data_IF_113341321961
#
_entry.id   IF_113341321961
#
_cell.length_a   1.000
_cell.length_b   1.000
_cell.length_c   1.000
_cell.angle_alpha   90.00
_cell.angle_beta   90.00
_cell.angle_gamma   90.00
#
_symmetry.space_group_name_H-M   'P 1'
#
loop_
_entity.id
_entity.type
_entity.pdbx_description
1 polymer ?
#
# COMPACT_ATOMS: atom_id res chain seq x y z
N UNK A 1 25.14 1.42 14.31
CA UNK A 1 24.48 1.68 13.18
C UNK A 1 24.83 1.62 12.21
N UNK A 2 24.02 0.11 11.40
CA UNK A 2 24.12 -0.82 10.43
C UNK A 2 23.55 0.28 9.09
N UNK A 3 23.59 1.06 8.46
CA UNK A 3 23.09 1.51 7.11
C UNK A 3 22.75 0.00 6.78
N UNK A 4 21.41 -0.49 6.75
CA UNK A 4 20.85 -1.52 5.41
C UNK A 4 20.74 -0.64 4.35
N UNK A 5 21.99 -0.97 3.42
CA UNK A 5 21.32 -0.50 2.80
C UNK A 5 20.91 -1.52 1.08
N UNK A 6 19.15 -1.03 1.22
CA UNK A 6 18.37 -1.23 0.53
C UNK A 6 19.48 -1.34 -1.04
N UNK A 7 19.19 -2.44 -1.58
CA UNK A 7 20.11 -3.02 -2.58
C UNK A 7 18.73 -2.82 -3.53
N UNK A 8 19.47 -1.30 -4.12
CA UNK A 8 18.42 -0.60 -5.27
C UNK A 8 19.00 -0.81 -6.43
N UNK A 9 17.94 -1.57 -7.60
CA UNK A 9 18.52 -2.45 -8.47
C UNK A 9 17.34 -1.47 -9.27
N UNK A 10 18.34 -0.90 -10.78
CA UNK A 10 17.89 -0.55 -12.18
C UNK A 10 17.37 -1.65 -13.12
N UNK A 11 15.77 -1.06 -13.12
CA UNK A 11 15.52 -2.15 -14.36
C UNK A 11 16.20 -1.06 -16.00
N UNK A 12 17.20 -1.96 -16.28
CA UNK A 12 17.84 -1.51 -17.59
C UNK A 12 16.99 -1.48 -18.65
N UNK A 13 16.51 -2.41 -19.16
CA UNK A 13 15.74 -3.22 -20.01
C UNK A 13 14.63 -2.78 -20.21
N UNK A 14 14.17 -2.36 -21.59
CA UNK A 14 12.44 -2.21 -21.80
C UNK A 14 11.56 -3.26 -21.45
N UNK A 15 11.97 -4.32 -21.82
CA UNK A 15 11.12 -5.67 -22.05
C UNK A 15 10.94 -6.25 -20.09
N UNK A 16 12.24 -6.02 -19.41
CA UNK A 16 12.48 -6.07 -18.00
C UNK A 16 11.31 -5.61 -17.76
N UNK A 17 11.51 -3.90 -17.53
CA UNK A 17 11.05 -2.86 -16.98
C UNK A 17 8.92 -3.72 -17.63
N UNK A 18 8.89 -3.89 -18.11
CA UNK A 18 6.96 -3.82 -18.74
C UNK A 18 7.11 -5.66 -18.21
N UNK A 19 7.87 -6.07 -17.93
CA UNK A 19 7.44 -7.17 -17.03
C UNK A 19 6.96 -6.97 -15.36
N UNK A 20 7.84 -6.71 -15.23
CA UNK A 20 7.98 -6.14 -13.38
C UNK A 20 6.61 -5.48 -13.39
N UNK A 21 6.01 -3.99 -14.09
CA UNK A 21 4.89 -3.53 -13.94
C UNK A 21 3.94 -4.43 -14.30
N UNK A 22 4.07 -5.17 -15.21
CA UNK A 22 2.40 -6.43 -15.73
C UNK A 22 2.56 -6.90 -14.55
N UNK A 23 3.46 -7.48 -14.34
CA UNK A 23 3.59 -8.22 -12.73
C UNK A 23 2.96 -7.36 -11.42
N UNK A 24 3.22 -6.08 -11.12
CA UNK A 24 2.36 -5.37 -10.12
C UNK A 24 0.89 -5.16 -10.78
N UNK A 25 1.02 -4.62 -11.95
CA UNK A 25 -0.71 -4.36 -12.11
C UNK A 25 -1.48 -5.56 -12.34
N UNK A 26 -1.00 -6.92 -12.28
CA UNK A 26 -1.70 -7.96 -12.02
C UNK A 26 -2.07 -8.68 -10.55
N UNK A 27 -0.62 -8.46 -9.68
CA UNK A 27 -1.00 -8.29 -8.14
C UNK A 27 -1.90 -8.00 -7.32
N UNK A 28 -1.91 -5.93 -7.50
CA UNK A 28 -2.92 -4.97 -7.19
C UNK A 28 -4.30 -5.36 -7.82
N UNK A 29 -4.40 -5.84 -8.93
CA UNK A 29 -5.75 -6.40 -9.45
C UNK A 29 -6.34 -7.58 -8.95
N UNK A 30 -5.21 -8.49 -8.70
CA UNK A 30 -5.79 -9.41 -7.25
C UNK A 30 -6.12 -9.02 -5.69
N UNK A 31 -5.94 -7.46 -5.20
CA UNK A 31 -5.66 -7.71 -4.15
C UNK A 31 -7.26 -7.19 -3.62
N UNK A 32 -8.22 -6.34 -4.70
CA UNK A 32 -9.28 -6.19 -4.08
C UNK A 32 -10.28 -7.36 -4.26
N UNK A 33 -9.66 -8.31 -4.86
CA UNK A 33 -11.04 -9.39 -4.80
C UNK A 33 -10.38 -10.53 -3.30
N UNK A 34 -9.12 -10.04 -2.74
CA UNK A 34 -8.59 -10.67 -1.49
C UNK A 34 -9.08 -10.17 -0.35
N UNK A 35 -9.72 -8.90 -0.74
CA UNK A 35 -10.56 -8.05 0.52
C UNK A 35 -11.91 -8.03 0.19
N UNK A 36 -12.21 -8.55 -0.58
CA UNK A 36 -13.57 -8.75 -0.66
C UNK A 36 -13.97 -10.66 -0.02
N UNK A 37 -13.22 -11.45 -0.04
CA UNK A 37 -12.97 -12.76 0.70
C UNK A 37 -12.40 -12.66 1.91
N UNK A 38 -11.91 -11.62 2.51
CA UNK A 38 -11.86 -11.41 3.78
C UNK A 38 -12.78 -10.60 4.40
N UNK A 39 -13.83 -10.06 3.64
CA UNK A 39 -14.90 -9.27 3.97
C UNK A 39 -16.66 -10.92 4.47
N UNK A 40 -16.40 -11.70 3.58
CA UNK A 40 -16.95 -12.64 3.27
C UNK A 40 -16.86 -13.82 4.44
N UNK A 41 -15.21 -13.84 4.96
CA UNK A 41 -15.01 -14.55 6.06
C UNK A 41 -15.16 -13.40 7.22
N UNK A 42 -16.06 -12.38 7.30
CA UNK A 42 -16.17 -10.85 8.36
C UNK A 42 -15.05 -11.02 9.16
N UNK A 43 -13.74 -10.61 8.59
CA UNK A 43 -12.77 -10.51 9.00
C UNK A 43 -12.45 -9.05 8.80
N UNK A 44 -13.31 -8.67 8.13
CA UNK A 44 -13.47 -7.07 7.11
C UNK A 44 -14.81 -6.61 7.28
N UNK A 45 -15.01 -5.68 7.71
CA UNK A 45 -16.37 -4.68 8.03
C UNK A 45 -16.35 -4.14 6.10
N UNK A 46 -17.65 -3.85 5.80
CA UNK A 46 -18.22 -3.71 4.36
C UNK A 46 -17.24 -1.99 3.79
N UNK A 47 -17.56 -1.02 5.19
CA UNK A 47 -16.55 0.25 5.03
C UNK A 47 -14.95 0.10 5.03
N UNK A 48 -14.47 -0.69 5.66
CA UNK A 48 -13.11 -1.13 6.02
C UNK A 48 -12.41 -1.71 4.49
N UNK A 49 -13.51 -2.34 3.99
CA UNK A 49 -13.32 -2.66 2.69
C UNK A 49 -13.40 -1.92 1.51
N UNK A 50 -14.08 -1.10 1.71
CA UNK A 50 -14.27 -0.02 0.53
C UNK A 50 -12.87 0.83 0.97
N UNK A 51 -12.10 1.60 2.25
CA UNK A 51 -11.04 2.08 2.23
C UNK A 51 -10.12 1.49 2.10
N UNK A 52 -9.65 0.26 2.31
CA UNK A 52 -8.55 -0.38 1.31
C UNK A 52 -8.69 -0.90 0.24
N UNK A 53 -9.78 -1.20 -0.59
CA UNK A 53 -9.69 -1.22 -2.28
C UNK A 53 -9.66 0.49 -3.12
N UNK A 54 -10.02 1.50 -2.16
CA UNK A 54 -9.27 2.44 -2.55
C UNK A 54 -8.01 2.76 -2.55
N UNK A 55 -7.07 2.80 -1.65
CA UNK A 55 -5.87 2.71 -1.68
C UNK A 55 -5.24 1.45 -1.79
N UNK A 56 -5.83 0.96 -2.40
CA UNK A 56 -5.00 -0.27 -3.47
C UNK A 56 -5.57 -0.33 -4.78
N UNK A 57 -6.47 0.67 -5.39
CA UNK A 57 -6.57 1.25 -6.54
C UNK A 57 -5.65 2.60 -6.97
N UNK A 58 -5.56 3.10 -5.44
CA UNK A 58 -4.85 4.39 -5.95
C UNK A 58 -3.05 3.62 -6.16
N UNK A 59 -2.36 2.60 -5.46
CA UNK A 59 -1.23 1.57 -5.83
C UNK A 59 -1.31 1.45 -7.09
N UNK A 60 -2.28 0.33 -7.65
CA UNK A 60 -2.14 0.10 -9.23
C UNK A 60 -2.23 1.47 -10.21
N UNK A 61 -2.74 2.78 -9.59
CA UNK A 61 -2.60 3.87 -10.46
C UNK A 61 -0.79 4.12 -10.27
N UNK A 62 -0.69 4.17 -9.21
CA UNK A 62 0.57 4.95 -9.21
C UNK A 62 1.67 3.66 -9.79
N UNK A 63 1.42 2.56 -9.71
CA UNK A 63 2.25 1.62 -10.77
C UNK A 63 1.79 1.87 -12.17
N UNK A 64 1.01 2.09 -12.55
CA UNK A 64 0.50 2.54 -14.03
C UNK A 64 1.19 3.93 -14.54
N UNK A 65 1.28 4.55 -13.75
CA UNK A 65 2.05 6.04 -13.28
C UNK A 65 3.88 5.90 -14.19
N UNK A 66 4.45 5.39 -13.22
CA UNK A 66 5.64 4.90 -13.10
C UNK A 66 5.66 4.02 -14.15
N UNK A 67 4.95 3.12 -14.96
CA UNK A 67 4.66 2.20 -16.01
C UNK A 67 4.73 3.26 -17.32
N UNK A 68 4.16 4.57 -17.35
CA UNK A 68 4.64 5.16 -18.53
C UNK A 68 5.59 6.08 -18.65
N UNK A 69 5.82 6.33 -17.04
CA UNK A 69 7.18 7.55 -17.21
C UNK A 69 8.33 6.62 -17.13
N UNK A 70 8.46 5.07 -17.03
CA UNK A 70 9.63 4.07 -17.52
C UNK A 70 9.53 2.97 -18.28
N UNK A 71 8.52 3.62 -19.54
CA UNK A 71 8.02 2.49 -20.27
C UNK A 71 9.26 2.27 -21.61
N UNK A 72 10.11 3.17 -21.84
CA UNK A 72 11.08 3.07 -22.93
C UNK A 72 12.47 3.23 -22.14
N UNK A 73 12.90 2.29 -20.74
CA UNK A 73 14.31 2.66 -20.20
C UNK A 73 15.42 1.63 -20.99
N UNK A 74 16.25 2.10 -21.33
CA UNK A 74 17.08 1.30 -21.75
C UNK A 74 17.08 1.41 -23.76
N UNK A 75 15.79 2.31 -24.04
CA UNK A 75 15.28 2.05 -25.55
C UNK A 75 15.64 3.47 -26.07
N UNK A 76 15.78 4.44 -25.32
CA UNK A 76 16.21 6.06 -25.36
C UNK A 76 16.88 6.30 -24.40
N UNK A 77 17.52 7.04 -24.89
CA UNK A 77 18.88 7.73 -24.11
C UNK A 77 18.76 8.55 -22.88
N UNK A 78 17.40 9.83 -22.88
CA UNK A 78 16.93 10.13 -22.33
C UNK A 78 15.73 9.78 -21.03
N UNK A 79 15.63 8.17 -20.97
CA UNK A 79 14.32 7.54 -20.61
C UNK A 79 15.15 7.55 -19.14
N UNK A 80 14.29 7.62 -18.01
CA UNK A 80 15.19 7.02 -17.02
C UNK A 80 14.84 5.81 -16.78
N UNK A 81 15.58 5.20 -16.27
CA UNK A 81 15.20 3.94 -15.19
C UNK A 81 14.34 3.92 -14.13
N UNK A 82 13.68 2.95 -13.62
CA UNK A 82 13.20 2.60 -12.77
C UNK A 82 14.00 2.03 -11.52
N UNK A 83 13.77 2.27 -10.65
CA UNK A 83 14.53 2.01 -9.44
C UNK A 83 13.34 0.46 -8.12
N UNK A 84 14.21 -0.15 -7.93
CA UNK A 84 13.43 -0.49 -6.93
C UNK A 84 14.11 -1.43 -6.11
N UNK A 85 13.78 -1.95 -4.69
CA UNK A 85 14.39 -2.84 -3.73
C UNK A 85 13.90 -4.29 -4.25
N UNK A 86 15.44 -4.81 -4.43
CA UNK A 86 15.38 -5.95 -4.74
C UNK A 86 15.34 -7.53 -3.74
N UNK A 87 15.61 -7.16 -2.44
CA UNK A 87 16.07 -7.85 -1.48
C UNK A 87 15.13 -7.70 -0.20
N UNK A 88 14.92 -6.84 0.05
CA UNK A 88 13.54 -6.91 1.31
C UNK A 88 11.89 -6.96 0.68
N UNK A 89 11.67 -5.22 -0.05
CA UNK A 89 10.18 -5.23 -0.34
C UNK A 89 9.59 -5.88 -1.92
N UNK A 90 10.74 -5.73 -2.99
CA UNK A 90 10.27 -5.97 -4.11
C UNK A 90 9.63 -5.12 -5.00
N UNK A 91 9.41 -3.93 -4.29
CA UNK A 91 8.48 -2.92 -4.56
C UNK A 91 9.27 -1.54 -5.44
N UNK A 92 8.58 -0.33 -6.05
CA UNK A 92 9.66 0.90 -6.43
C UNK A 92 10.56 1.64 -4.87
N UNK A 93 11.24 2.14 -5.19
CA UNK A 93 11.75 2.88 -3.50
C UNK A 93 11.28 4.33 -3.61
N UNK A 94 10.95 4.50 -1.95
CA UNK A 94 10.60 5.27 -1.58
C UNK A 94 10.74 6.52 -2.53
N UNK A 95 11.96 7.05 -3.05
CA UNK A 95 12.62 7.76 -3.54
C UNK A 95 11.52 8.49 -5.34
N UNK A 96 11.39 6.76 -5.52
CA UNK A 96 10.46 7.35 -6.90
C UNK A 96 8.93 7.89 -6.49
N UNK A 97 8.19 7.58 -5.49
CA UNK A 97 7.14 8.37 -5.55
C UNK A 97 7.60 10.24 -4.87
N UNK A 98 8.63 10.31 -4.71
CA UNK A 98 9.17 11.70 -4.36
C UNK A 98 8.73 12.52 -5.41
N UNK A 99 9.80 11.61 -6.15
CA UNK A 99 9.88 12.08 -7.70
C UNK A 99 8.36 12.48 -8.81
N UNK A 100 7.65 11.68 -8.51
CA UNK A 100 6.03 11.63 -8.99
C UNK A 100 5.69 12.88 -8.02
N UNK A 101 5.38 12.66 -6.79
CA UNK A 101 4.62 14.11 -6.28
C UNK A 101 5.40 15.40 -6.60
N UNK A 102 6.89 15.38 -7.03
CA UNK A 102 7.20 16.98 -7.59
C UNK A 102 6.82 16.78 -9.22
N UNK A 103 6.97 15.66 -10.13
CA UNK A 103 6.59 15.82 -11.65
C UNK A 103 4.87 16.25 -11.40
N UNK A 104 4.19 15.94 -10.50
CA UNK A 104 3.04 16.27 -10.46
C UNK A 104 2.27 17.50 -10.14
N UNK A 105 2.83 18.52 -9.41
CA UNK A 105 3.28 19.89 -9.14
C UNK A 105 3.22 20.48 -10.68
N UNK A 106 3.68 19.98 -11.87
CA UNK A 106 4.31 20.27 -12.84
C UNK A 106 3.68 19.71 -13.99
N UNK A 107 2.32 18.75 -13.59
CA UNK A 107 2.04 18.06 -15.35
C UNK A 107 1.01 19.17 -15.82
N UNK A 108 0.32 20.10 -14.96
CA UNK A 108 -0.98 20.75 -16.24
C UNK A 108 0.45 21.52 -17.56
N UNK A 109 1.10 22.11 -16.39
CA UNK A 109 2.01 22.89 -17.48
C UNK A 109 3.17 22.32 -18.67
N UNK A 110 3.00 20.75 -18.50
CA UNK A 110 4.17 19.79 -19.14
C UNK A 110 3.04 19.49 -19.95
N UNK A 111 1.82 19.65 -20.07
CA UNK A 111 0.75 18.50 -20.65
C UNK A 111 0.02 19.58 -21.90
N UNK A 112 0.43 20.91 -21.07
CA UNK A 112 -0.17 22.05 -22.45
C UNK A 112 1.39 22.25 -23.45
N UNK A 113 2.07 21.87 -23.06
CA UNK A 113 3.57 21.75 -23.77
C UNK A 113 3.25 20.35 -25.09
N UNK A 114 2.28 19.63 -24.97
CA UNK A 114 2.71 18.30 -25.83
C UNK A 114 1.63 18.05 -26.72
N UNK A 115 1.61 17.61 -27.42
CA UNK A 115 0.12 16.98 -28.45
C UNK A 115 -0.15 16.20 -27.73
N UNK A 116 -1.54 16.31 -27.99
CA UNK A 116 -2.88 15.04 -27.46
C UNK A 116 -2.53 13.82 -27.38
N UNK A 117 -3.16 12.87 -27.00
CA UNK A 117 -2.35 11.42 -27.70
C UNK A 117 -3.26 11.12 -28.61
N UNK A 118 -4.14 11.53 -29.53
CA UNK A 118 -4.56 10.73 -30.67
C UNK A 118 -3.49 11.64 -31.82
N UNK A 119 -3.14 12.97 -31.36
CA UNK A 119 -2.46 13.91 -32.30
C UNK A 119 -0.64 13.55 -32.91
N UNK A 120 -0.27 12.70 -31.47
CA UNK A 120 0.84 11.81 -31.54
C UNK A 120 0.79 10.23 -32.14
N UNK A 121 -1.02 10.18 -32.21
CA UNK A 121 -0.95 8.58 -32.67
C UNK A 121 -0.80 9.11 -34.33
N UNK A 122 -1.27 10.16 -34.79
CA UNK A 122 -1.82 10.18 -36.19
C UNK A 122 -0.33 10.96 -36.74
N UNK A 123 0.64 11.58 -35.76
CA UNK A 123 1.91 11.55 -36.18
C UNK A 123 2.73 10.51 -36.34
N UNK A 124 2.43 9.85 -35.35
CA UNK A 124 3.56 8.09 -35.28
C UNK A 124 3.00 7.73 -36.77
N UNK A 125 1.57 7.20 -37.52
CA UNK A 125 1.03 6.92 -38.53
C UNK A 125 1.71 7.15 -40.08
N UNK A 126 2.05 9.05 -39.95
CA UNK A 126 2.22 8.88 -41.36
C UNK A 126 4.00 9.22 -41.02
N UNK A 127 4.40 9.13 -39.94
CA UNK A 127 6.08 8.16 -39.75
C UNK A 127 6.78 7.13 -40.57
N UNK A 128 5.70 6.13 -40.22
CA UNK A 128 5.45 4.66 -40.06
C UNK A 128 5.19 4.40 -41.53
N UNK A 129 4.35 5.01 -42.30
CA UNK A 129 3.78 4.99 -43.99
C UNK A 129 4.15 5.78 -44.76
N UNK A 130 4.61 7.16 -44.12
CA UNK A 130 5.35 7.63 -45.12
C UNK A 130 6.89 7.55 -44.95
N UNK A 131 7.18 7.69 -44.30
CA UNK A 131 9.09 7.59 -44.10
C UNK A 131 9.54 6.48 -44.07
N UNK A 132 8.45 5.29 -43.38
CA UNK A 132 8.66 3.92 -43.32
C UNK A 132 10.03 3.98 -42.33
N UNK A 133 10.03 4.71 -41.44
CA UNK A 133 10.10 5.15 -40.08
C UNK A 133 9.76 4.51 -38.25
N UNK A 134 10.55 4.18 -37.49
CA UNK A 134 10.19 3.44 -36.36
C UNK A 134 9.99 4.90 -35.48
N UNK A 135 9.19 5.28 -35.33
CA UNK A 135 8.87 6.87 -34.89
C UNK A 135 9.00 6.64 -33.42
N UNK A 136 9.90 6.44 -32.73
CA UNK A 136 11.33 6.06 -31.16
C UNK A 136 10.56 7.66 -30.65
N UNK A 137 11.09 8.64 -30.77
CA UNK A 137 10.39 10.04 -30.24
C UNK A 137 9.32 9.98 -30.29
N UNK A 138 8.36 9.94 -30.61
CA UNK A 138 7.06 10.18 -31.01
C UNK A 138 6.41 9.56 -29.86
N UNK A 139 6.54 8.21 -29.65
CA UNK A 139 6.23 7.55 -28.91
C UNK A 139 6.91 7.46 -27.53
N UNK A 140 7.84 7.66 -27.63
CA UNK A 140 8.59 8.41 -26.18
C UNK A 140 7.65 9.68 -25.45
N UNK A 141 7.59 10.74 -26.74
CA UNK A 141 6.78 11.66 -26.26
C UNK A 141 5.07 11.30 -25.91
N UNK A 142 4.41 10.43 -26.75
CA UNK A 142 3.38 9.61 -26.05
C UNK A 142 3.38 9.62 -24.60
N UNK A 143 4.17 8.30 -24.57
CA UNK A 143 4.52 7.70 -23.24
C UNK A 143 4.46 8.95 -22.16
N UNK A 144 5.20 9.75 -22.12
CA UNK A 144 5.29 11.14 -21.15
C UNK A 144 4.10 11.60 -21.25
N UNK A 145 3.03 11.92 -22.28
CA UNK A 145 1.78 12.66 -22.11
C UNK A 145 1.13 11.95 -21.35
N UNK A 146 0.74 10.44 -21.51
CA UNK A 146 0.16 9.08 -20.68
C UNK A 146 0.67 9.71 -18.98
N UNK A 147 1.86 9.76 -19.08
CA UNK A 147 2.29 9.99 -17.40
C UNK A 147 1.71 10.70 -16.95
N UNK A 148 1.79 12.12 -17.58
CA UNK A 148 1.40 13.36 -16.80
C UNK A 148 -0.03 13.26 -16.87
N UNK A 149 -1.05 12.58 -17.77
CA UNK A 149 -2.34 12.46 -17.70
C UNK A 149 -2.16 12.22 -16.58
N UNK A 150 -1.87 10.63 -16.37
CA UNK A 150 -2.23 9.80 -15.18
C UNK A 150 -1.85 10.76 -13.74
N UNK A 151 -0.41 11.46 -13.31
CA UNK A 151 -0.84 11.83 -12.71
C UNK A 151 -1.94 13.54 -12.41
N UNK A 152 -2.15 14.29 -13.72
CA UNK A 152 -3.32 15.16 -13.30
C UNK A 152 -4.51 15.08 -13.17
N UNK A 153 -5.09 13.44 -13.45
CA UNK A 153 -6.04 12.77 -13.25
C UNK A 153 -6.47 12.70 -11.48
N UNK A 154 -5.14 12.25 -11.00
CA UNK A 154 -5.16 12.21 -9.81
C UNK A 154 -5.25 10.94 -9.12
N UNK A 155 -5.64 10.53 -7.73
CA UNK A 155 -6.11 9.55 -7.28
C UNK A 155 -4.84 8.61 -6.65
N UNK A 156 -4.34 8.80 -7.08
CA UNK A 156 -2.56 7.79 -6.88
C UNK A 156 -2.32 7.58 -5.39
N UNK A 157 -1.49 6.41 -5.01
CA UNK A 157 -1.25 6.35 -3.82
C UNK A 157 0.06 7.21 -3.56
N UNK A 158 0.22 7.99 -2.27
CA UNK A 158 1.54 8.76 -2.37
C UNK A 158 2.35 8.16 -1.12
N UNK A 159 3.73 9.18 -1.28
CA UNK A 159 4.39 9.18 0.07
C UNK A 159 3.70 9.32 1.48
N UNK A 160 2.32 9.64 1.63
CA UNK A 160 2.04 10.52 2.50
C UNK A 160 0.76 10.63 2.08
N UNK A 161 -0.34 9.72 2.48
CA UNK A 161 -1.91 9.99 2.10
C UNK A 161 -2.54 10.43 3.54
N UNK A 162 -3.24 11.62 3.57
CA UNK A 162 -3.59 12.42 4.41
C UNK A 162 -4.65 11.76 5.45
N UNK A 163 -4.52 11.64 6.55
CA UNK A 163 -6.06 11.06 7.36
C UNK A 163 -7.12 12.02 6.30
N UNK A 164 -8.42 10.51 6.71
CA UNK A 164 -9.71 11.10 6.27
C UNK A 164 -10.53 10.44 6.97
N UNK A 165 -11.61 11.48 7.25
CA UNK A 165 -12.71 10.48 7.87
C UNK A 165 -14.29 10.04 7.58
N UNK A 166 -14.55 8.56 7.76
CA UNK A 166 -15.71 8.34 7.34
C UNK A 166 -17.01 7.91 8.75
N UNK A 167 -17.61 8.78 8.73
CA UNK A 167 -19.12 8.64 9.79
C UNK A 167 -19.56 7.45 10.03
N UNK A 168 -19.60 6.78 11.18
CA UNK A 168 -20.05 5.33 11.13
C UNK A 168 -21.29 4.89 11.89
N UNK A 169 -21.28 6.30 12.34
CA UNK A 169 -23.32 6.31 13.21
C UNK A 169 -22.67 6.91 14.38
N UNK A 170 -23.48 7.10 15.39
CA UNK A 170 -23.96 7.85 16.52
C UNK A 170 -24.32 6.34 17.88
N UNK A 171 -23.64 6.25 18.90
CA UNK A 171 -24.20 5.44 19.97
C UNK A 171 -24.30 6.02 21.19
N UNK A 172 -25.73 6.56 21.63
CA UNK A 172 -25.48 7.39 22.38
C UNK A 172 -25.57 9.12 21.60
N UNK A 173 -24.68 9.63 22.88
CA UNK A 173 -24.39 11.14 22.47
C UNK A 173 -23.05 10.92 22.02
N UNK A 174 -22.26 9.80 21.49
CA UNK A 174 -20.95 9.36 20.99
C UNK A 174 -21.35 9.29 19.50
N UNK A 175 -20.49 9.94 18.84
CA UNK A 175 -20.28 9.95 17.58
C UNK A 175 -19.26 8.90 17.02
N UNK A 176 -19.20 7.92 16.03
CA UNK A 176 -18.24 6.78 16.17
C UNK A 176 -18.01 7.31 14.05
N UNK A 177 -16.61 7.29 14.00
CA UNK A 177 -15.97 7.66 13.32
C UNK A 177 -15.00 6.51 12.86
N UNK A 178 -14.65 5.89 11.38
CA UNK A 178 -13.42 5.65 10.93
C UNK A 178 -12.34 6.62 10.78
N UNK A 179 -11.33 6.45 10.93
CA UNK A 179 -10.26 7.67 10.07
C UNK A 179 -9.38 6.31 9.84
N UNK A 180 -9.06 6.98 8.10
CA UNK A 180 -8.01 6.47 7.52
C UNK A 180 -7.01 7.06 6.64
N UNK A 181 -6.08 6.66 6.79
CA UNK A 181 -4.73 7.47 6.02
C UNK A 181 -3.69 6.16 5.42
N UNK A 182 -3.08 6.65 4.47
CA UNK A 182 -1.63 5.59 4.21
C UNK A 182 -0.73 6.04 4.17
N UNK A 183 0.46 5.56 4.31
CA UNK A 183 1.71 5.74 4.31
C UNK A 183 2.65 4.64 3.44
N UNK A 184 3.05 5.17 2.46
CA UNK A 184 4.77 4.45 2.06
C UNK A 184 6.05 4.78 3.01
N UNK A 185 6.40 3.74 3.79
CA UNK A 185 6.68 3.55 4.63
C UNK A 185 8.34 3.78 4.36
N UNK A 186 9.53 4.67 4.01
CA UNK A 186 10.78 4.71 3.83
C UNK A 186 11.83 3.52 4.15
N UNK A 187 11.22 3.28 5.64
CA UNK A 187 12.21 2.18 6.16
C UNK A 187 12.26 1.21 5.90
N UNK A 188 10.90 0.25 5.47
CA UNK A 188 10.75 -1.26 5.33
C UNK A 188 10.44 -1.08 3.67
N UNK A 189 10.21 -0.10 2.92
CA UNK A 189 9.35 0.46 2.01
C UNK A 189 8.21 -0.22 1.13
N UNK A 190 7.60 -0.10 1.75
CA UNK A 190 5.87 -0.78 2.19
C UNK A 190 4.65 0.15 2.22
N UNK A 191 3.66 0.42 0.94
CA UNK A 191 2.93 0.93 1.53
C UNK A 191 2.03 0.22 3.07
N UNK A 192 1.65 1.09 3.77
CA UNK A 192 1.48 1.00 5.08
C UNK A 192 0.01 1.63 5.00
N UNK A 193 -1.60 0.66 5.36
CA UNK A 193 -2.79 1.42 5.18
C UNK A 193 -3.04 1.29 6.67
N UNK A 194 -3.95 2.59 7.09
CA UNK A 194 -4.33 2.50 8.66
C UNK A 194 -5.63 2.82 8.32
N UNK A 195 -6.65 1.75 9.41
CA UNK A 195 -7.59 2.09 9.79
C UNK A 195 -8.06 2.16 11.53
N UNK A 196 -8.52 3.00 12.04
CA UNK A 196 -9.23 3.22 12.99
C UNK A 196 -10.53 4.06 13.54
N UNK A 197 -11.09 2.84 14.22
CA UNK A 197 -12.36 3.51 14.50
C UNK A 197 -12.21 3.94 15.92
N UNK A 198 -12.74 5.42 16.12
CA UNK A 198 -13.06 6.15 17.33
C UNK A 198 -14.40 7.05 17.39
N UNK A 199 -14.03 7.15 18.81
CA UNK A 199 -15.51 7.72 19.68
C UNK A 199 -15.14 9.07 19.58
N UNK A 200 -15.88 9.92 19.58
CA UNK A 200 -15.71 11.53 19.31
C UNK A 200 -17.12 11.90 20.26
N UNK A 201 -16.56 12.50 21.50
CA UNK A 201 -17.18 12.93 22.02
C UNK A 201 -17.58 14.63 23.00
N UNK A 202 -16.56 15.45 21.59
CA UNK A 202 -16.50 16.53 21.72
C UNK A 202 -18.15 17.15 21.01
N UNK A 203 -17.63 18.76 21.36
CA UNK A 203 -18.78 19.29 20.83
C UNK A 203 -19.36 19.30 19.12
N UNK A 204 -18.19 19.71 18.85
CA UNK A 204 -18.18 19.60 17.24
C UNK A 204 -18.16 18.26 16.68
N UNK A 205 -18.70 17.69 15.43
CA UNK A 205 -18.50 16.66 14.92
C UNK A 205 -16.56 16.97 14.53
N UNK A 206 -15.55 15.53 14.90
CA UNK A 206 -14.30 15.40 14.65
C UNK A 206 -14.21 15.84 13.07
N UNK A 207 -14.80 15.76 12.24
CA UNK A 207 -14.09 16.21 10.74
C UNK A 207 -14.88 17.15 10.33
N UNK A 208 -15.71 17.95 11.35
CA UNK A 208 -16.14 19.60 11.10
C UNK A 208 -15.67 20.55 11.81
N UNK A 209 -14.62 19.94 12.58
CA UNK A 209 -14.29 20.66 13.62
C UNK A 209 -12.82 21.35 13.10
N UNK A 210 -12.96 22.55 12.81
CA UNK A 210 -11.80 23.55 12.52
C UNK A 210 -10.36 23.25 12.95
N UNK A 211 -10.61 23.11 14.58
CA UNK A 211 -8.89 23.05 15.18
C UNK A 211 -8.85 21.29 15.53
N UNK A 212 -9.59 21.04 15.98
CA UNK A 212 -9.08 19.60 15.98
C UNK A 212 -9.03 18.43 15.30
N UNK A 213 -9.90 18.77 14.45
CA UNK A 213 -9.45 17.93 12.79
C UNK A 213 -7.85 17.96 12.05
N UNK A 214 -7.39 19.24 12.04
CA UNK A 214 -6.29 19.45 11.38
C UNK A 214 -5.27 18.65 12.43
N UNK A 215 -5.43 18.99 13.92
CA UNK A 215 -4.53 18.58 14.77
C UNK A 215 -4.55 17.15 14.93
N UNK A 216 -5.13 16.60 14.42
CA UNK A 216 -5.40 15.05 14.28
C UNK A 216 -5.21 14.75 13.33
N UNK A 217 -5.18 15.39 11.94
CA UNK A 217 -4.60 14.68 10.91
C UNK A 217 -3.06 14.48 10.87
N UNK A 218 -2.18 15.77 11.40
CA UNK A 218 -0.64 16.13 11.73
C UNK A 218 -0.36 14.68 12.76
N UNK A 219 -1.30 15.09 14.17
CA UNK A 219 -0.83 13.95 14.52
C UNK A 219 -0.88 12.56 14.17
N UNK A 220 -1.58 11.70 13.71
CA UNK A 220 -1.71 10.54 12.92
C UNK A 220 -0.68 10.43 11.32
N UNK A 221 -0.49 11.47 10.90
CA UNK A 221 0.48 11.63 10.12
C UNK A 221 1.77 11.04 10.72
N UNK A 222 2.17 12.02 11.39
CA UNK A 222 3.77 12.40 12.18
C UNK A 222 4.50 11.12 12.92
N UNK A 223 3.03 10.17 13.74
CA UNK A 223 3.70 9.09 14.36
C UNK A 223 3.45 7.76 13.24
N UNK A 224 2.73 7.71 12.00
CA UNK A 224 2.98 6.80 11.13
C UNK A 224 3.95 6.64 10.38
N UNK A 225 4.99 7.61 10.12
CA UNK A 225 6.71 7.69 9.77
C UNK A 225 7.73 6.47 10.69
N UNK A 226 8.24 5.56 10.45
CA UNK A 226 9.01 5.29 10.90
C UNK A 226 8.96 3.84 11.89
N UNK A 227 7.42 3.30 11.59
CA UNK A 227 7.70 2.09 12.19
C UNK A 227 7.09 2.27 13.48
N UNK A 228 6.65 2.81 13.94
CA UNK A 228 5.68 2.70 15.48
C UNK A 228 4.92 1.92 15.73
N UNK A 229 4.79 1.44 16.99
CA UNK A 229 4.42 0.16 17.54
C UNK A 229 2.44 0.89 17.22
N UNK A 230 1.45 0.30 16.94
CA UNK A 230 -0.04 0.37 17.28
C UNK A 230 -0.40 0.94 18.76
N UNK A 231 0.12 0.49 19.89
CA UNK A 231 0.03 1.20 20.94
C UNK A 231 0.37 2.30 20.90
N UNK A 232 1.87 2.56 20.75
CA UNK A 232 2.34 4.01 20.62
C UNK A 232 1.37 5.00 20.60
N UNK A 233 0.72 4.63 19.19
CA UNK A 233 -0.32 5.48 18.01
C UNK A 233 -1.24 5.74 18.96
N UNK A 234 -2.05 4.67 19.17
CA UNK A 234 -3.52 5.08 19.54
C UNK A 234 -2.95 5.53 21.10
N UNK A 235 -2.34 5.05 21.88
CA UNK A 235 -2.31 5.85 23.31
C UNK A 235 -1.94 7.41 23.24
N UNK A 236 -0.69 7.52 22.24
CA UNK A 236 -0.66 8.91 21.86
C UNK A 236 -1.58 10.03 21.79
N UNK A 237 -2.37 9.04 20.71
CA UNK A 237 -3.75 9.75 19.89
C UNK A 237 -4.90 9.91 21.32
N UNK A 238 -5.06 8.87 22.22
CA UNK A 238 -6.06 9.18 23.15
C UNK A 238 -5.82 10.13 24.27
N UNK A 239 -3.81 9.95 24.43
CA UNK A 239 -3.67 11.15 25.75
C UNK A 239 -3.41 12.50 24.90
N UNK A 240 -3.49 13.14 24.29
CA UNK A 240 -3.60 14.25 23.42
C UNK A 240 -4.75 14.91 23.07
N UNK A 241 -5.91 14.06 22.88
CA UNK A 241 -7.63 14.26 22.53
C UNK A 241 -8.07 14.03 23.65
N UNK A 242 -8.62 14.88 24.31
CA UNK A 242 -9.38 14.41 25.29
C UNK A 242 -11.20 13.76 25.08
N UNK A 243 -11.40 13.96 23.75
CA UNK A 243 -13.22 13.48 22.92
C UNK A 243 -12.74 12.74 22.23
N UNK A 244 -11.36 12.36 21.70
CA UNK A 244 -11.24 11.21 20.75
C UNK A 244 -10.97 10.08 21.54
N UNK A 245 -11.89 9.04 21.62
CA UNK A 245 -11.63 7.39 22.46
C UNK A 245 -11.11 6.36 21.19
N UNK A 246 -10.02 6.28 20.74
CA UNK A 246 -9.45 5.18 19.89
C UNK A 246 -10.01 4.02 20.21
N UNK A 247 -10.88 3.35 19.39
CA UNK A 247 -11.56 1.72 19.95
C UNK A 247 -10.71 0.30 19.08
N UNK A 248 -10.27 0.93 17.90
CA UNK A 248 -9.73 -0.21 17.15
C UNK A 248 -8.88 -0.01 16.03
N UNK A 249 -7.41 0.57 15.97
CA UNK A 249 -6.48 0.41 15.29
C UNK A 249 -5.64 -0.46 14.76
N UNK A 250 -5.98 -0.54 13.55
CA UNK A 250 -5.43 -1.56 12.37
C UNK A 250 -4.67 -1.03 11.47
N UNK A 251 -3.24 -2.02 11.31
CA UNK A 251 -2.45 -1.32 10.45
C UNK A 251 -2.35 -2.42 9.25
N UNK A 252 -2.30 -2.80 7.70
CA UNK A 252 -2.09 -3.42 7.07
C UNK A 252 -0.83 -3.29 6.11
N UNK A 253 0.01 -4.29 6.09
CA UNK A 253 1.30 -3.72 5.32
C UNK A 253 1.31 -5.08 4.20
N UNK A 254 1.41 -4.58 2.55
CA UNK A 254 0.91 -4.57 1.48
C UNK A 254 2.58 -4.87 0.91
N UNK A 255 2.84 -6.03 1.13
CA UNK A 255 3.91 -6.69 0.58
C UNK A 255 5.06 -7.54 2.01
N UNK A 256 6.00 -7.69 1.65
CA UNK A 256 6.80 -8.05 0.59
C UNK A 256 6.16 -8.52 -0.36
N UNK A 257 6.52 -8.13 -2.12
CA UNK A 257 6.58 -8.94 -3.12
C UNK A 257 7.45 -9.95 -3.23
N UNK A 258 7.65 -10.94 -3.29
CA UNK A 258 9.21 -12.35 -3.65
C UNK A 258 8.38 -12.35 -5.00
N UNK A 259 9.91 -12.34 -5.83
CA UNK A 259 9.38 -12.98 -7.05
C UNK A 259 10.52 -13.79 -7.96
N UNK A 260 10.43 -14.60 -8.26
CA UNK A 260 11.54 -15.43 -8.89
C UNK A 260 12.54 -14.70 -9.94
N UNK A 261 11.76 -13.77 -10.89
CA UNK A 261 12.34 -13.27 -11.50
C UNK A 261 13.39 -11.90 -11.20
N UNK A 262 12.68 -11.51 -10.38
CA UNK A 262 13.07 -10.07 -9.84
C UNK A 262 13.57 -9.60 -8.88
N UNK A 263 13.20 -10.73 -7.53
CA UNK A 263 14.13 -9.92 -6.20
C UNK A 263 14.45 -11.35 -6.09
N UNK A 264 15.53 -11.48 -5.26
CA UNK A 264 16.80 -11.92 -4.31
C UNK A 264 16.34 -12.24 -2.77
N UNK A 265 15.73 -13.54 -2.48
CA UNK A 265 14.52 -13.74 -1.66
C UNK A 265 15.65 -14.93 -0.83
N UNK A 266 16.20 -14.55 0.52
CA UNK A 266 16.41 -15.78 1.18
C UNK A 266 15.66 -16.19 2.36
N UNK A 267 15.38 -17.40 2.51
CA UNK A 267 14.40 -18.24 3.13
C UNK A 267 13.80 -19.22 2.40
N UNK A 268 12.87 -19.95 3.25
CA UNK A 268 11.93 -20.97 2.15
C UNK A 268 11.25 -20.51 0.67
N UNK A 269 10.26 -19.12 0.67
CA UNK A 269 9.35 -18.81 -0.21
C UNK A 269 10.45 -18.58 -1.51
N UNK A 270 12.15 -18.75 -1.47
CA UNK A 270 12.54 -18.41 -2.80
C UNK A 270 12.85 -19.71 -3.17
N UNK A 271 12.94 -20.89 -2.26
CA UNK A 271 13.01 -21.97 -2.67
C UNK A 271 11.69 -22.79 -3.29
N UNK A 272 10.49 -21.98 -2.74
CA UNK A 272 9.06 -22.81 -3.50
C UNK A 272 8.84 -22.14 -4.75
N UNK A 273 9.31 -20.47 -5.05
CA UNK A 273 9.26 -20.18 -6.02
C UNK A 273 10.42 -20.57 -7.36
N UNK A 274 11.29 -21.14 -6.61
CA UNK A 274 12.25 -22.02 -7.75
C UNK A 274 11.25 -23.05 -8.04
N UNK A 275 11.13 -23.95 -7.15
CA UNK A 275 10.55 -25.07 -7.31
C UNK A 275 9.44 -25.12 -8.17
N UNK A 276 8.19 -23.85 -8.08
CA UNK A 276 7.09 -23.64 -8.85
C UNK A 276 7.13 -23.67 -10.00
N UNK A 277 8.51 -23.35 -11.07
CA UNK A 277 8.71 -23.30 -12.36
C UNK A 277 7.77 -22.77 -13.27
N UNK A 278 7.51 -21.49 -12.26
CA UNK A 278 5.66 -20.69 -12.44
C UNK A 278 5.80 -20.06 -14.06
N UNK A 279 4.95 -19.94 -14.87
CA UNK A 279 5.17 -19.26 -16.31
C UNK A 279 5.41 -18.04 -16.03
N UNK A 280 5.53 -16.88 -16.80
CA UNK A 280 5.84 -15.38 -16.91
C UNK A 280 5.02 -14.91 -16.11
N UNK A 281 4.88 -14.08 -15.24
CA UNK A 281 3.52 -13.01 -14.33
C UNK A 281 3.22 -14.36 -13.22
N UNK A 282 3.59 -15.05 -13.26
CA UNK A 282 2.97 -15.84 -12.23
C UNK A 282 3.77 -16.69 -10.51
N UNK A 283 5.60 -15.92 -11.38
CA UNK A 283 6.51 -16.42 -10.56
C UNK A 283 6.36 -15.56 -9.38
N UNK A 284 5.51 -15.44 -8.33
CA UNK A 284 5.83 -14.29 -7.41
C UNK A 284 4.64 -14.85 -6.14
N UNK A 285 4.31 -14.52 -5.04
CA UNK A 285 4.43 -14.07 -3.93
C UNK A 285 3.93 -13.21 -3.05
N UNK A 286 3.28 -12.30 -2.95
CA UNK A 286 3.31 -11.51 -1.99
C UNK A 286 2.52 -11.78 -0.24
N UNK A 287 3.16 -11.37 0.30
CA UNK A 287 2.67 -10.65 1.86
C UNK A 287 1.45 -10.27 2.48
N UNK A 288 0.62 -10.51 2.68
CA UNK A 288 -0.25 -9.38 3.21
C UNK A 288 -0.15 -9.62 4.85
N UNK A 289 -0.03 -8.52 6.15
CA UNK A 289 0.50 -8.60 7.27
C UNK A 289 -0.44 -7.65 7.69
N UNK A 290 -1.39 -8.20 8.89
CA UNK A 290 -2.66 -7.07 9.60
C UNK A 290 -2.19 -7.44 11.13
N UNK A 291 -2.21 -5.68 11.37
CA UNK A 291 -1.74 -5.95 13.24
C UNK A 291 -3.03 -5.27 13.62
N UNK A 292 -3.94 -6.01 14.50
CA UNK A 292 -5.00 -5.35 15.23
C UNK A 292 -4.63 -4.64 16.74
N UNK A 293 -5.30 -3.85 17.13
CA UNK A 293 -5.39 -3.17 18.25
C UNK A 293 -6.83 -3.05 18.78
N UNK A 294 -6.80 -3.35 19.47
CA UNK A 294 -8.34 -3.18 20.43
C UNK A 294 -7.83 -2.30 21.86
N UNK A 295 -9.13 -1.65 22.17
CA UNK A 295 -9.91 -1.04 23.59
C UNK A 295 -10.05 -2.24 23.91
N UNK A 296 -9.64 -2.47 25.28
CA UNK A 296 -10.24 -3.21 26.27
C UNK A 296 -11.25 -2.89 27.30
N UNK A 297 -11.12 -2.03 28.15
CA UNK A 297 -11.61 -1.37 29.14
C UNK A 297 -11.31 0.26 28.97
N UNK A 298 -12.09 1.17 29.58
CA UNK A 298 -12.06 2.47 29.94
C UNK A 298 -11.54 2.52 31.08
N UNK A 299 -10.74 3.81 31.67
CA UNK A 299 -10.33 4.07 33.12
C UNK A 299 -10.73 5.95 32.82
N UNK A 300 -11.47 6.28 34.24
CA UNK A 300 -11.56 7.73 34.29
C UNK A 300 -9.84 8.16 35.18
N UNK A 301 -9.20 9.00 34.24
CA UNK A 301 -8.49 9.50 35.04
C UNK A 301 -8.70 10.93 35.00
N UNK A 302 -8.09 11.26 36.52
CA UNK A 302 -7.50 12.79 36.85
C UNK A 302 -7.27 13.81 35.62
N UNK A 303 -7.74 14.72 35.37
CA UNK A 303 -6.68 16.04 34.56
C UNK A 303 -6.98 17.01 35.36
N UNK A 304 -5.65 17.44 35.35
CA UNK A 304 -5.22 18.84 36.65
C UNK A 304 -6.11 18.34 37.82
N UNK A 305 -6.45 19.57 38.27
CA UNK A 305 -7.21 19.96 39.91
C UNK A 305 -8.44 19.86 40.15
N UNK A 306 -9.20 19.64 38.62
CA UNK A 306 -11.05 19.50 38.41
C UNK A 306 -11.60 19.21 37.78
N UNK A 307 -11.18 18.08 36.73
CA UNK A 307 -11.28 17.04 35.89
C UNK A 307 -10.85 15.89 35.87
N UNK A 308 -11.61 14.51 35.13
CA UNK A 308 -11.65 13.47 34.63
C UNK A 308 -11.72 13.75 33.34
N UNK A 309 -11.03 12.71 32.55
CA UNK A 309 -10.75 12.20 31.30
C UNK A 309 -11.05 10.59 31.39
N UNK A 310 -11.75 10.13 30.11
CA UNK A 310 -11.42 8.76 29.91
C UNK A 310 -10.49 8.88 29.26
N UNK A 311 -9.79 7.31 29.32
CA UNK A 311 -8.90 7.24 28.59
C UNK A 311 -8.94 5.66 28.27
N UNK A 312 -8.39 5.20 27.39
CA UNK A 312 -8.84 3.51 26.72
C UNK A 312 -7.33 3.03 27.31
N UNK A 313 -7.71 1.84 27.69
CA UNK A 313 -6.95 0.54 28.22
C UNK A 313 -7.06 -0.37 26.75
N UNK A 314 -5.86 -0.86 25.81
CA UNK A 314 -6.11 -1.85 24.71
C UNK A 314 -5.72 -2.73 25.70
N UNK A 315 -5.98 -3.82 24.98
CA UNK A 315 -5.69 -5.13 24.89
C UNK A 315 -4.14 -5.96 24.24
N UNK A 316 -3.33 -6.23 25.24
CA UNK A 316 -2.57 -6.58 24.83
C UNK A 316 -2.20 -8.31 24.62
N UNK A 317 -1.73 -8.97 23.59
CA UNK A 317 -1.94 -10.50 23.28
C UNK A 317 -1.30 -10.86 24.43
N UNK A 318 -2.03 -11.41 25.15
CA UNK A 318 -1.41 -12.59 26.41
C UNK A 318 -0.67 -13.61 26.21
N UNK A 319 -0.94 -14.49 24.86
CA UNK A 319 -0.65 -15.57 25.00
C UNK A 319 1.15 -16.08 24.16
N UNK A 320 1.78 -14.99 23.23
CA UNK A 320 2.87 -14.83 23.01
C UNK A 320 4.03 -14.29 24.13
N UNK A 321 4.99 -14.97 24.61
CA UNK A 321 5.66 -13.99 25.08
C UNK A 321 6.57 -12.59 24.45
N UNK A 322 5.59 -12.05 23.67
CA UNK A 322 6.05 -11.08 22.72
C UNK A 322 4.86 -9.90 22.65
N UNK A 323 3.84 -9.52 23.35
CA UNK A 323 2.75 -9.17 23.13
C UNK A 323 2.96 -7.42 23.19
N UNK A 324 4.46 -7.70 24.58
CA UNK A 324 4.92 -5.93 24.86
C UNK A 324 5.71 -5.70 23.95
N UNK A 325 6.25 -6.65 22.83
CA UNK A 325 7.39 -6.29 21.65
C UNK A 325 6.54 -6.03 20.64
N UNK A 326 5.30 -6.70 20.08
CA UNK A 326 4.47 -6.49 19.11
C UNK A 326 3.92 -5.00 19.09
N UNK A 327 3.07 -4.81 20.57
CA UNK A 327 2.37 -3.40 20.84
C UNK A 327 0.90 -3.50 19.94
N UNK A 328 0.43 -4.98 19.59
CA UNK A 328 -0.73 -4.97 19.16
C UNK A 328 -1.37 -6.11 19.76
N UNK A 329 -3.19 -6.22 19.77
CA UNK A 329 -3.89 -7.55 20.54
C UNK A 329 -3.62 -8.53 19.70
N UNK A 330 -3.31 -8.32 18.32
CA UNK A 330 -3.12 -9.47 17.44
C UNK A 330 -2.59 -9.58 15.81
N UNK A 331 -1.54 -9.95 15.71
CA UNK A 331 -0.89 -9.85 14.22
C UNK A 331 -1.49 -11.09 13.22
N UNK A 332 -1.68 -11.54 12.10
CA UNK A 332 -1.69 -12.12 11.28
C UNK A 332 -1.30 -11.77 9.95
N UNK A 333 -0.75 -12.70 9.67
CA UNK A 333 -0.30 -13.03 8.00
C UNK A 333 -0.53 -13.99 7.27
N UNK A 334 -0.99 -13.12 5.81
CA UNK A 334 -1.38 -14.13 4.81
C UNK A 334 -0.31 -13.83 3.99
N UNK A 335 -0.40 -14.96 2.59
CA UNK A 335 0.32 -15.05 1.77
C UNK A 335 -0.54 -15.14 0.49
N UNK A 336 -0.50 -13.93 -0.75
CA UNK A 336 -1.05 -14.32 -1.55
C UNK A 336 -0.41 -14.58 -2.96
N UNK A 337 -0.90 -15.67 -3.42
CA UNK A 337 0.21 -16.69 -4.54
C UNK A 337 -0.60 -17.05 -5.73
N UNK A 338 -0.26 -17.26 -7.00
CA UNK A 338 -0.79 -17.87 -8.06
C UNK A 338 -0.91 -19.52 -7.73
N UNK A 339 -1.55 -20.04 -8.67
CA UNK A 339 -1.62 -21.68 -8.20
C UNK A 339 -0.60 -22.57 -8.39
N UNK A 340 0.03 -22.38 -9.63
CA UNK A 340 1.40 -23.24 -9.51
C UNK A 340 2.79 -22.83 -7.88
N UNK A 341 3.01 -21.49 -7.68
CA UNK A 341 4.02 -21.48 -6.50
C UNK A 341 2.74 -22.15 -4.89
N UNK A 342 1.41 -22.06 -5.01
CA UNK A 342 1.05 -22.95 -4.38
C UNK A 342 1.05 -24.28 -4.40
N UNK A 343 1.15 -24.69 -5.49
CA UNK A 343 1.34 -26.14 -5.38
C UNK A 343 2.31 -26.65 -4.88
N UNK A 344 4.08 -26.25 -5.28
CA UNK A 344 5.27 -26.11 -4.71
C UNK A 344 5.14 -26.42 -3.34
N UNK A 345 4.34 -24.89 -2.96
CA UNK A 345 4.55 -24.52 -1.13
C UNK A 345 3.92 -26.06 -0.58
N UNK A 346 2.63 -26.07 -1.50
CA UNK A 346 2.15 -27.33 -0.38
C UNK A 346 2.65 -28.64 -0.85
N UNK A 347 3.40 -28.85 -1.55
CA UNK A 347 4.22 -29.76 -1.78
C UNK A 347 5.64 -29.90 -1.06
N UNK A 348 6.04 -28.96 -0.94
CA UNK A 348 7.59 -28.81 -0.34
C UNK A 348 7.58 -28.31 1.44
N UNK A 349 5.83 -28.16 1.78
CA UNK A 349 5.53 -27.85 2.98
C UNK A 349 7.04 -27.02 4.29
N UNK A 350 7.03 -26.08 3.87
CA UNK A 350 8.24 -25.00 4.41
C UNK A 350 8.06 -25.26 5.73
N UNK A 351 9.19 -25.39 6.80
CA UNK A 351 8.57 -24.53 8.20
C UNK A 351 8.03 -23.13 7.93
N UNK A 352 7.55 -22.63 9.06
CA UNK A 352 6.43 -21.27 9.03
C UNK A 352 5.22 -20.55 8.40
N UNK A 353 5.15 -22.01 7.60
CA UNK A 353 4.33 -21.26 6.61
C UNK A 353 2.90 -22.37 7.00
N UNK A 354 3.11 -23.24 8.00
CA UNK A 354 1.35 -23.85 7.98
C UNK A 354 0.34 -23.10 8.98
N UNK A 355 0.54 -22.04 9.74
CA UNK A 355 -0.04 -21.20 10.33
C UNK A 355 -0.32 -20.02 9.67
N UNK A 356 0.14 -20.00 8.66
CA UNK A 356 -0.01 -18.66 7.24
C UNK A 356 -1.26 -18.68 6.32
N UNK A 357 -2.21 -17.99 6.38
CA UNK A 357 -3.64 -18.13 5.55
C UNK A 357 -2.76 -17.89 4.13
N UNK A 358 -3.18 -18.93 3.64
CA UNK A 358 -3.03 -18.84 1.79
C UNK A 358 -4.16 -18.38 1.21
N UNK A 359 -4.08 -17.20 0.11
CA UNK A 359 -4.59 -16.84 -1.25
C UNK A 359 -4.28 -16.95 -2.33
N UNK A 360 -5.06 -18.05 -2.78
CA UNK A 360 -4.92 -18.91 -4.39
C UNK A 360 -5.71 -18.10 -5.26
N UNK A 361 -4.64 -17.17 -5.73
CA UNK A 361 -4.74 -16.21 -7.19
C UNK A 361 -5.24 -17.04 -8.60
N UNK A 362 -5.83 -17.04 -9.38
CA UNK A 362 -6.26 -17.54 -10.76
C UNK A 362 -6.14 -16.73 -11.97
N UNK A 363 -5.65 -16.10 -13.43
CA UNK A 363 -5.74 -15.39 -14.36
C UNK A 363 -6.50 -15.30 -14.78
N UNK A 364 -8.12 -15.76 -13.97
CA UNK A 364 -9.47 -15.43 -14.47
C UNK A 364 -10.12 -15.07 -13.34
N UNK A 365 -8.97 -14.29 -12.33
CA UNK A 365 -9.29 -13.46 -11.07
C UNK A 365 -9.90 -14.13 -10.02
N UNK A 366 -10.74 -15.22 -10.42
CA UNK A 366 -10.87 -16.44 -8.91
C UNK A 366 -9.34 -16.64 -7.44
N UNK A 367 -10.20 -15.95 -6.74
CA UNK A 367 -9.69 -16.35 -5.52
C UNK A 367 -10.06 -17.56 -4.55
N UNK A 368 -9.40 -18.12 -4.00
CA UNK A 368 -9.63 -19.30 -3.08
C UNK A 368 -8.47 -19.02 -1.66
N UNK A 369 -9.32 -19.13 -0.63
CA UNK A 369 -8.52 -18.89 0.58
C UNK A 369 -8.22 -20.39 1.56
N UNK A 370 -6.94 -20.70 1.93
CA UNK A 370 -7.03 -21.83 2.40
C UNK A 370 -5.95 -21.67 3.97
N UNK A 371 -6.53 -22.62 4.86
CA UNK A 371 -5.83 -22.48 5.60
C UNK A 371 -4.39 -23.41 6.07
#
# INVERSE_FOLDING_TARGET
MSETTLDHFQLEDTRVTRRYVAKFQAITGHLGRVAAVMEAEKRLARHEVDVIARYLLGLTLTFRALAHKYHFSGRYAHAGKLTFDRQESGFPVFHELLTMANDAQQAERHLAGLPGEQALKDQMVRAIVGDLEIPTKLQFALSQRLYYEELARGGLFWARNDPEAVWLGNDGSRRRFLLHWAVYDSQVNLPQIYLMEVEDTGRIGLPKDERRWPEAQNHLMAQSVGGLKLLTIAKGFDEDFDDLHPKRLRRFHVGPMYSHSFTHQTGPIGQVLETARAPEGEDWALVWTEEDLRSERVEDVPTGWFGRVEREIFALDPFSGRGAQTGATAMERAIILPERPYQALAELDPPGFRDVRKFVVSPRGRVLSYR
#
